data_IF_157805352395
#
_entry.id   IF_157805352395
#
_cell.length_a   1.000
_cell.length_b   1.000
_cell.length_c   1.000
_cell.angle_alpha   90.00
_cell.angle_beta   90.00
_cell.angle_gamma   90.00
#
_symmetry.space_group_name_H-M   'P 1'
#
loop_
_entity.id
_entity.type
_entity.pdbx_description
1 polymer ?
#
# COMPACT_ATOMS: atom_id res chain seq x y z
N UNK A 1 -2.64 -1.54 -4.41
CA UNK A 1 -3.08 -1.90 -3.22
C UNK A 1 -3.87 -0.42 -2.59
N UNK A 2 -3.61 0.83 -3.03
CA UNK A 2 -4.16 1.99 -2.34
C UNK A 2 -5.59 2.42 -2.45
N UNK A 3 -6.80 2.01 -1.94
CA UNK A 3 -7.81 2.83 -2.20
C UNK A 3 -8.09 4.26 -2.38
N UNK A 4 -8.71 4.77 -3.05
CA UNK A 4 -9.28 6.00 -3.55
C UNK A 4 -10.75 6.38 -2.77
N UNK A 5 -10.81 6.18 -1.73
CA UNK A 5 -12.28 6.56 -1.01
C UNK A 5 -13.60 7.73 -1.19
N UNK A 6 -14.51 7.88 -1.76
CA UNK A 6 -15.34 8.94 -1.89
C UNK A 6 -15.58 8.83 -0.35
N UNK A 7 -14.84 9.57 0.32
CA UNK A 7 -15.71 9.96 1.68
C UNK A 7 -16.05 11.65 2.10
N UNK A 8 -15.94 12.26 3.16
CA UNK A 8 -15.82 13.13 3.39
C UNK A 8 -14.40 13.98 3.52
N UNK A 9 -13.29 13.59 3.85
CA UNK A 9 -12.23 14.37 3.09
C UNK A 9 -11.85 13.79 1.05
N UNK A 10 -12.43 13.16 0.39
CA UNK A 10 -12.49 13.57 -0.84
C UNK A 10 -13.38 14.69 -1.16
N UNK A 11 -14.59 14.73 -0.91
CA UNK A 11 -15.39 15.62 -0.83
C UNK A 11 -14.66 17.06 -0.44
N UNK A 12 -14.39 17.39 0.55
CA UNK A 12 -13.31 18.48 1.10
C UNK A 12 -11.87 18.79 -0.32
N UNK A 13 -11.35 17.52 -0.89
CA UNK A 13 -9.88 17.51 -1.80
C UNK A 13 -10.83 17.71 -3.36
N UNK A 14 -12.55 17.73 -2.83
CA UNK A 14 -13.29 18.34 -4.53
C UNK A 14 -13.40 19.78 -4.49
N UNK A 15 -13.65 19.85 -3.25
CA UNK A 15 -14.13 21.72 -2.86
C UNK A 15 -12.58 23.03 -3.08
N UNK A 16 -11.25 22.20 -2.37
CA UNK A 16 -10.18 22.83 -2.85
C UNK A 16 -10.21 22.64 -4.33
N UNK A 17 -10.11 21.57 -4.91
CA UNK A 17 -9.72 21.36 -6.38
C UNK A 17 -10.46 22.42 -7.30
N UNK A 18 -11.93 22.64 -6.85
CA UNK A 18 -13.14 23.53 -7.67
C UNK A 18 -12.64 25.18 -7.57
N UNK A 19 -12.32 25.22 -6.31
CA UNK A 19 -11.92 26.79 -5.69
C UNK A 19 -10.79 27.28 -6.39
N UNK A 20 -9.64 26.35 -6.27
CA UNK A 20 -7.83 26.40 -6.73
C UNK A 20 -7.62 25.94 -7.37
N UNK A 21 -7.88 25.09 -8.31
CA UNK A 21 -7.28 24.07 -9.29
C UNK A 21 -6.67 23.39 -8.30
N UNK A 22 -5.43 22.02 -9.11
CA UNK A 22 -5.08 21.52 -8.63
C UNK A 22 -3.50 22.21 -8.02
N UNK A 23 -3.23 21.98 -6.92
CA UNK A 23 -2.43 23.24 -6.26
C UNK A 23 -0.99 22.11 -6.47
N UNK A 24 -0.89 21.21 -6.43
CA UNK A 24 0.62 20.25 -6.13
C UNK A 24 0.38 19.42 -7.08
N UNK A 25 1.22 18.97 -8.34
CA UNK A 25 1.46 18.18 -9.58
C UNK A 25 1.39 16.58 -8.90
N UNK A 26 0.55 15.67 -9.84
CA UNK A 26 0.84 15.18 -10.07
C UNK A 26 2.27 14.25 -10.55
N UNK A 27 2.62 13.04 -10.47
CA UNK A 27 3.88 12.31 -10.39
C UNK A 27 3.63 11.39 -11.69
N UNK A 28 3.92 11.48 -13.17
CA UNK A 28 3.73 10.43 -13.77
C UNK A 28 5.50 10.21 -14.95
N UNK A 29 5.11 8.71 -15.46
CA UNK A 29 6.07 8.39 -16.26
C UNK A 29 5.52 7.57 -17.69
N UNK A 30 6.53 8.10 -18.39
CA UNK A 30 5.74 7.74 -19.85
C UNK A 30 5.52 6.36 -19.92
N UNK A 31 5.05 5.38 -20.50
CA UNK A 31 4.26 4.23 -21.05
C UNK A 31 5.53 3.80 -22.18
N UNK A 32 5.42 2.79 -22.45
CA UNK A 32 6.36 2.35 -23.34
C UNK A 32 5.66 2.36 -24.84
N UNK A 33 4.13 1.79 -24.68
CA UNK A 33 3.03 1.55 -25.74
C UNK A 33 2.50 3.38 -26.13
N UNK A 34 3.09 4.33 -25.30
CA UNK A 34 2.19 5.42 -25.47
C UNK A 34 1.74 6.14 -24.35
N UNK A 35 1.60 7.26 -24.14
CA UNK A 35 0.46 7.89 -23.19
C UNK A 35 1.72 7.71 -22.10
N UNK A 36 0.92 7.88 -20.11
CA UNK A 36 1.22 7.84 -19.40
C UNK A 36 0.86 7.33 -17.96
N UNK A 37 1.60 6.68 -17.07
CA UNK A 37 1.26 6.07 -16.00
C UNK A 37 1.43 6.96 -14.72
N UNK A 38 0.15 7.17 -13.54
CA UNK A 38 0.47 8.00 -12.70
C UNK A 38 0.83 7.36 -11.84
N UNK A 39 2.11 8.07 -11.08
CA UNK A 39 2.56 7.01 -9.95
C UNK A 39 2.08 7.86 -8.53
N UNK A 40 1.83 8.87 -8.59
CA UNK A 40 1.42 9.22 -7.13
C UNK A 40 0.74 10.95 -7.51
N UNK A 41 -0.98 10.62 -6.61
CA UNK A 41 -1.95 12.07 -6.73
C UNK A 41 -3.11 11.30 -7.76
N UNK A 42 -3.33 10.05 -7.29
CA UNK A 42 -4.53 9.22 -7.83
C UNK A 42 -5.47 10.07 -6.61
N UNK A 43 -5.67 10.21 -5.65
CA UNK A 43 -6.78 11.27 -5.33
C UNK A 43 -7.01 12.19 -5.69
N UNK A 44 -6.30 13.23 -5.95
CA UNK A 44 -5.93 14.52 -6.82
C UNK A 44 -6.74 14.37 -8.33
N UNK A 45 -6.06 13.47 -9.29
CA UNK A 45 -6.77 13.26 -10.17
C UNK A 45 -8.27 12.97 -10.38
N UNK A 46 -8.46 11.58 -8.89
CA UNK A 46 -10.33 11.52 -8.79
C UNK A 46 -10.71 12.71 -8.24
N UNK A 47 -10.19 13.91 -7.60
CA UNK A 47 -11.44 14.88 -7.22
C UNK A 47 -11.21 16.13 -8.30
N UNK A 48 -10.19 15.80 -9.22
CA UNK A 48 -10.42 17.12 -10.39
C UNK A 48 -11.47 16.10 -11.69
N UNK A 49 -11.27 14.62 -11.36
CA UNK A 49 -12.87 14.65 -12.40
C UNK A 49 -13.81 15.13 -12.09
N UNK A 50 -14.06 14.89 -10.75
CA UNK A 50 -15.71 15.54 -9.99
C UNK A 50 -15.66 16.49 -10.15
N UNK A 51 -14.26 17.21 -9.90
CA UNK A 51 -14.78 19.24 -10.01
C UNK A 51 -14.64 19.18 -11.78
N UNK A 52 -14.64 18.40 -12.42
CA UNK A 52 -14.97 18.49 -13.71
C UNK A 52 -13.86 19.70 -14.98
N UNK A 53 -12.83 18.97 -14.10
CA UNK A 53 -11.30 19.88 -14.89
C UNK A 53 -10.97 19.10 -16.07
N UNK A 54 -10.65 19.11 -17.30
CA UNK A 54 -10.40 18.48 -18.18
C UNK A 54 -8.52 18.02 -18.53
N UNK A 55 -7.74 19.14 -17.86
CA UNK A 55 -6.45 19.06 -17.60
C UNK A 55 -5.81 19.47 -16.23
N UNK A 56 -4.74 18.87 -15.79
CA UNK A 56 -3.91 18.94 -14.63
C UNK A 56 -2.64 18.85 -14.42
N UNK A 57 -1.53 19.61 -14.00
CA UNK A 57 -0.46 20.12 -13.53
C UNK A 57 0.21 18.36 -13.26
N UNK A 58 0.90 18.03 -14.35
CA UNK A 58 1.61 16.91 -13.51
C UNK A 58 3.11 16.77 -13.97
N UNK A 59 4.20 16.46 -13.34
CA UNK A 59 5.12 16.20 -13.53
C UNK A 59 5.77 14.82 -14.36
N UNK A 60 6.35 14.69 -15.31
CA UNK A 60 6.41 13.81 -15.70
C UNK A 60 8.05 13.47 -15.66
N UNK A 61 8.19 11.73 -15.38
CA UNK A 61 9.46 11.44 -14.64
C UNK A 61 10.19 10.32 -15.39
N UNK A 62 10.99 10.14 -15.71
CA UNK A 62 11.60 8.72 -16.47
C UNK A 62 12.18 7.67 -15.23
N UNK A 63 11.64 6.38 -15.08
CA UNK A 63 11.88 5.89 -14.11
C UNK A 63 11.42 4.27 -14.41
N UNK A 64 11.71 3.07 -13.73
CA UNK A 64 12.15 1.70 -14.07
C UNK A 64 10.56 1.40 -13.33
N UNK A 65 10.07 0.73 -13.34
CA UNK A 65 9.22 -0.58 -12.18
C UNK A 65 9.61 -0.06 -10.55
N UNK A 66 10.51 -0.91 -10.54
CA UNK A 66 11.14 -0.40 -9.31
C UNK A 66 11.02 0.96 -8.24
N UNK A 67 11.39 1.74 -9.26
CA UNK A 67 11.39 3.39 -8.68
C UNK A 67 10.30 3.64 -8.36
N UNK A 68 9.53 3.71 -9.28
CA UNK A 68 7.64 3.52 -9.97
C UNK A 68 7.07 3.25 -8.42
N UNK A 69 7.60 2.02 -7.88
CA UNK A 69 6.67 1.32 -7.08
C UNK A 69 7.09 1.44 -5.65
N UNK A 70 8.19 1.93 -5.28
CA UNK A 70 9.22 2.76 -3.93
C UNK A 70 8.52 4.25 -3.68
N UNK A 71 8.54 5.22 -5.11
CA UNK A 71 7.87 6.27 -5.18
C UNK A 71 6.14 6.46 -4.57
N UNK A 72 5.56 5.35 -5.40
CA UNK A 72 4.00 5.01 -4.98
C UNK A 72 3.65 4.78 -3.92
N UNK A 73 5.15 4.09 -3.30
CA UNK A 73 4.58 3.47 -1.84
C UNK A 73 5.05 3.99 -0.56
N UNK A 74 6.08 5.27 -1.30
CA UNK A 74 6.62 6.21 -0.19
C UNK A 74 5.45 7.77 0.44
N UNK A 75 4.88 7.62 -1.22
CA UNK A 75 3.81 8.67 -0.98
C UNK A 75 2.44 8.30 -0.36
N UNK A 76 2.16 7.05 -0.26
CA UNK A 76 0.92 6.40 0.73
C UNK A 76 0.99 6.12 2.12
N UNK A 77 2.52 5.88 2.43
CA UNK A 77 2.96 5.43 3.87
C UNK A 77 2.60 6.90 4.48
N UNK A 78 3.09 8.02 3.82
CA UNK A 78 2.78 9.33 4.59
C UNK A 78 1.63 10.03 4.59
N UNK A 79 0.51 9.28 4.59
CA UNK A 79 -1.22 9.54 4.79
C UNK A 79 -1.55 8.70 6.50
N UNK A 80 -2.10 9.49 7.10
CA UNK A 80 -2.69 9.81 8.57
C UNK A 80 -3.37 8.62 8.74
N UNK A 81 -4.37 8.32 7.64
CA UNK A 81 -4.98 6.67 8.00
C UNK A 81 -5.04 6.21 6.81
N UNK A 82 -4.00 5.20 7.12
CA UNK A 82 -3.90 4.10 6.25
C UNK A 82 -4.40 2.51 6.95
N UNK A 83 -4.96 2.21 6.42
CA UNK A 83 -5.64 0.45 6.10
C UNK A 83 -4.42 -0.11 7.08
N UNK A 84 -4.78 -1.26 7.94
CA UNK A 84 -3.38 -2.22 7.77
C UNK A 84 -3.18 -3.09 6.91
N UNK A 85 -4.21 -3.38 5.91
CA UNK A 85 -3.76 -3.93 4.57
C UNK A 85 -3.58 -3.10 4.00
N UNK A 86 -3.78 -2.20 3.45
CA UNK A 86 -2.53 -1.01 2.41
C UNK A 86 -1.37 -0.77 3.25
N UNK A 87 -1.12 -0.75 4.34
CA UNK A 87 0.27 -0.93 5.52
C UNK A 87 1.28 -2.30 4.86
N UNK A 88 0.30 -3.44 4.85
CA UNK A 88 0.71 -4.83 4.85
C UNK A 88 1.16 -4.74 3.00
N UNK A 89 0.29 -4.60 2.41
CA UNK A 89 0.93 -4.44 1.02
C UNK A 89 2.07 -3.93 0.52
N UNK A 90 1.31 -2.26 0.86
CA UNK A 90 2.94 -1.78 0.78
C UNK A 90 4.40 -2.41 1.70
N UNK A 91 4.67 -2.48 2.65
CA UNK A 91 6.17 -3.19 2.96
C UNK A 91 6.21 -3.99 2.31
N UNK A 92 4.90 -4.54 1.69
CA UNK A 92 5.64 -6.14 1.11
C UNK A 92 6.18 -5.60 -0.16
N UNK A 93 5.81 -4.81 -1.20
CA UNK A 93 6.04 -3.87 -2.29
C UNK A 93 7.21 -3.54 -2.55
N UNK A 94 7.40 -2.61 -1.48
CA UNK A 94 8.98 -1.71 -1.06
C UNK A 94 9.60 -2.65 -0.88
N UNK A 95 9.61 -4.34 -0.10
CA UNK A 95 10.71 -4.88 0.17
C UNK A 95 11.34 -5.40 -1.12
N UNK A 96 10.09 -6.18 -2.00
CA UNK A 96 10.21 -6.73 -3.45
C UNK A 96 10.97 -5.64 -4.36
N UNK A 97 10.91 -4.24 -4.04
CA UNK A 97 11.20 -3.33 -5.11
C UNK A 97 12.87 -3.24 -4.62
N UNK A 98 12.92 -2.87 -3.32
CA UNK A 98 15.03 -2.66 -3.18
C UNK A 98 15.49 -3.85 -3.03
N UNK A 99 14.72 -4.94 -2.92
CA UNK A 99 15.55 -6.83 -3.43
C UNK A 99 15.55 -6.82 -5.06
N UNK A 100 14.73 -6.13 -5.89
CA UNK A 100 14.97 -6.06 -7.04
C UNK A 100 15.96 -5.20 -7.60
N UNK A 101 16.17 -3.93 -7.09
CA UNK A 101 17.17 -3.05 -7.11
C UNK A 101 18.49 -3.48 -6.38
N UNK A 102 18.97 -4.30 -5.30
CA UNK A 102 19.65 -4.47 -4.99
C UNK A 102 20.45 -5.84 -6.00
N UNK A 103 19.57 -6.44 -6.03
CA UNK A 103 20.18 -7.88 -7.40
C UNK A 103 20.67 -7.20 -8.80
N UNK A 104 20.19 -5.48 -8.99
CA UNK A 104 20.85 -5.36 -10.64
C UNK A 104 22.11 -4.74 -10.18
N UNK A 105 22.21 -3.96 -9.11
CA UNK A 105 23.96 -3.71 -8.94
C UNK A 105 24.42 -4.81 -8.80
N UNK A 106 24.36 -5.58 -8.05
CA UNK A 106 25.50 -6.45 -7.68
C UNK A 106 25.73 -7.80 -8.50
N UNK A 107 26.11 -7.39 -9.25
CA UNK A 107 26.30 -8.63 -10.28
C UNK A 107 27.55 -9.95 -9.55
N UNK A 108 27.95 -9.67 -8.23
CA UNK A 108 29.06 -9.57 -7.57
C UNK A 108 29.34 -10.11 -6.31
N UNK A 109 28.10 -10.25 -5.34
CA UNK A 109 28.21 -10.59 -4.24
C UNK A 109 26.76 -10.95 -3.84
N UNK A 110 26.82 -12.24 -3.05
CA UNK A 110 26.42 -12.81 -1.77
C UNK A 110 24.66 -12.56 -1.19
N UNK A 111 23.51 -12.87 -1.73
CA UNK A 111 22.37 -12.97 -1.45
C UNK A 111 21.69 -12.90 -0.04
N UNK A 112 22.58 -13.13 0.99
CA UNK A 112 21.99 -13.23 2.58
C UNK A 112 22.29 -12.06 3.28
N UNK A 113 22.94 -10.77 2.89
CA UNK A 113 23.13 -9.91 3.13
C UNK A 113 22.59 -8.28 2.85
N UNK A 114 21.82 -9.00 1.23
CA UNK A 114 20.95 -8.00 1.01
C UNK A 114 19.23 -8.01 1.56
N UNK A 115 19.26 -9.39 2.18
CA UNK A 115 17.70 -9.35 2.74
C UNK A 115 17.97 -8.57 3.65
N UNK A 116 18.59 -8.62 4.64
CA UNK A 116 18.82 -8.30 5.96
C UNK A 116 18.79 -6.61 5.82
N UNK A 117 19.24 -6.33 4.84
CA UNK A 117 19.71 -4.72 4.07
C UNK A 117 18.20 -4.35 3.86
N UNK A 118 17.52 -4.56 3.64
CA UNK A 118 16.25 -4.15 2.67
C UNK A 118 15.16 -4.18 3.75
N UNK A 119 14.78 -5.04 4.61
CA UNK A 119 14.21 -5.05 5.67
C UNK A 119 14.89 -4.03 6.43
N UNK A 120 15.97 -4.09 6.81
CA UNK A 120 16.60 -2.80 7.88
C UNK A 120 15.80 -1.28 7.11
N UNK A 121 16.31 -0.92 6.06
CA UNK A 121 15.87 -0.32 5.29
C UNK A 121 14.38 0.18 5.42
N UNK A 122 13.38 -0.51 4.64
CA UNK A 122 11.98 -0.48 4.99
C UNK A 122 11.24 -0.19 6.65
N UNK A 123 12.28 -0.61 7.79
CA UNK A 123 11.69 -0.42 8.98
C UNK A 123 11.69 1.01 9.66
N UNK A 124 13.71 1.78 8.81
CA UNK A 124 13.96 2.99 9.22
C UNK A 124 13.16 3.94 8.44
N UNK A 125 12.63 3.64 7.53
CA UNK A 125 11.85 4.63 6.78
C UNK A 125 10.47 4.68 7.37
N UNK A 126 10.12 3.70 7.80
CA UNK A 126 8.69 3.54 8.50
C UNK A 126 8.59 3.46 9.84
N UNK A 127 9.90 4.34 10.72
CA UNK A 127 9.98 4.22 12.19
C UNK A 127 9.44 2.82 12.58
N UNK A 128 9.30 2.08 12.21
CA UNK A 128 8.55 0.82 13.19
C UNK A 128 9.97 -0.12 13.28
N UNK A 129 9.70 -0.98 14.13
CA UNK A 129 10.74 -2.51 14.28
C UNK A 129 10.79 -3.22 12.99
N UNK A 130 11.81 -3.95 12.68
CA UNK A 130 11.88 -4.96 11.95
C UNK A 130 10.64 -5.99 11.77
N UNK A 131 10.70 -6.43 13.04
CA UNK A 131 9.67 -7.36 13.87
C UNK A 131 7.94 -6.86 13.34
N UNK A 132 8.07 -5.71 13.32
CA UNK A 132 6.86 -5.16 13.04
C UNK A 132 6.35 -4.89 11.71
N UNK A 133 7.17 -4.92 10.36
CA UNK A 133 7.09 -4.76 9.24
C UNK A 133 6.91 -6.01 8.91
N UNK A 134 8.04 -7.07 9.25
CA UNK A 134 6.76 -8.74 8.91
C UNK A 134 5.89 -8.90 9.36
N UNK A 135 5.40 -8.33 10.35
CA UNK A 135 4.53 -8.75 10.88
C UNK A 135 3.12 -8.09 10.23
N UNK A 136 3.14 -6.93 9.62
CA UNK A 136 2.31 -6.60 8.49
C UNK A 136 2.49 -7.10 7.32
N UNK A 137 3.28 -7.59 7.06
CA UNK A 137 4.07 -8.46 5.08
C UNK A 137 2.58 -10.09 5.73
N UNK A 138 2.93 -9.99 7.13
CA UNK A 138 2.09 -11.37 7.16
C UNK A 138 0.78 -11.44 6.92
N UNK A 139 -0.16 -10.51 7.21
CA UNK A 139 -1.32 -9.87 6.96
C UNK A 139 -1.39 -9.90 5.41
N UNK A 140 -1.07 -10.23 4.27
CA UNK A 140 -0.79 -10.38 3.18
C UNK A 140 -1.40 -11.85 2.42
N UNK A 141 -0.86 -12.65 3.96
CA UNK A 141 -0.98 -14.02 3.12
C UNK A 141 -2.73 -14.43 3.97
N UNK A 142 -3.45 -13.79 4.68
CA UNK A 142 -5.08 -13.89 4.96
C UNK A 142 -5.79 -13.65 3.63
N UNK A 143 -7.20 -14.55 3.47
CA UNK A 143 -7.48 -14.10 2.67
C UNK A 143 -8.64 -12.83 2.78
N UNK A 144 -9.00 -12.44 1.34
CA UNK A 144 -9.33 -11.10 1.33
C UNK A 144 -10.77 -10.79 2.03
N UNK A 145 -11.78 -11.82 2.96
CA UNK A 145 -12.50 -11.81 3.55
C UNK A 145 -11.91 -11.31 5.17
N UNK A 146 -10.86 -12.10 5.89
CA UNK A 146 -10.57 -11.57 6.69
C UNK A 146 -9.95 -10.54 6.89
N UNK A 147 -9.23 -10.42 5.67
CA UNK A 147 -8.28 -9.23 5.64
C UNK A 147 -8.89 -7.91 5.64
N UNK A 148 -10.30 -7.70 5.04
CA UNK A 148 -11.22 -6.46 4.90
C UNK A 148 -11.79 -6.42 6.44
N UNK A 149 -11.94 -7.83 7.19
CA UNK A 149 -12.47 -7.49 9.12
C UNK A 149 -11.46 -6.56 9.24
N UNK A 150 -9.80 -6.98 8.98
CA UNK A 150 -8.89 -6.35 10.21
C UNK A 150 -8.80 -4.81 9.44
N UNK A 151 -9.33 -4.04 8.24
CA UNK A 151 -9.46 -2.92 7.99
C UNK A 151 -10.72 -2.53 8.76
N UNK A 152 -11.70 -3.02 8.85
CA UNK A 152 -13.00 -2.78 9.73
C UNK A 152 -12.77 -2.60 11.01
N UNK A 153 -11.74 -3.17 11.53
CA UNK A 153 -11.36 -3.61 13.04
C UNK A 153 -12.10 -4.37 14.10
N UNK A 154 -13.07 -5.72 12.92
CA UNK A 154 -13.84 -6.62 13.38
C UNK A 154 -12.71 -7.75 14.39
N UNK A 155 -11.58 -7.80 13.54
CA UNK A 155 -10.61 -8.33 13.92
C UNK A 155 -9.13 -7.63 14.50
N UNK A 156 -8.82 -7.72 15.33
CA UNK A 156 -7.73 -7.07 16.17
C UNK A 156 -6.20 -7.53 15.46
N UNK A 157 -5.59 -6.75 14.82
CA UNK A 157 -3.82 -6.82 14.72
C UNK A 157 -3.44 -8.48 14.74
N UNK A 158 -3.41 -8.66 16.52
CA UNK A 158 -2.67 -9.70 16.94
C UNK A 158 -3.61 -11.11 16.51
N UNK A 159 -4.39 -11.25 16.71
CA UNK A 159 -5.24 -11.94 16.36
C UNK A 159 -5.18 -12.32 14.46
N UNK A 160 -5.07 -11.31 13.85
CA UNK A 160 -4.67 -11.64 12.33
C UNK A 160 -3.82 -11.90 12.17
N UNK A 161 -2.33 -11.66 12.75
CA UNK A 161 -1.36 -11.95 12.45
C UNK A 161 -1.08 -13.38 12.84
N UNK A 162 -1.64 -13.83 13.86
CA UNK A 162 -1.95 -15.66 14.31
C UNK A 162 -2.50 -16.73 13.26
N UNK A 163 -3.67 -15.87 12.43
CA UNK A 163 -4.42 -16.53 11.29
C UNK A 163 -3.59 -16.37 10.22
N UNK A 164 -2.52 -15.35 9.93
CA UNK A 164 -2.03 -15.50 8.57
C UNK A 164 -1.26 -16.60 8.14
N UNK A 165 -0.59 -17.33 9.52
CA UNK A 165 -0.04 -18.80 9.43
C UNK A 165 -1.05 -19.93 9.26
N UNK A 166 -2.35 -19.58 9.46
CA UNK A 166 -2.79 -20.78 8.97
C UNK A 166 -3.18 -21.21 7.36
N UNK A 167 -3.29 -22.02 6.65
CA UNK A 167 -4.10 -22.01 5.36
C UNK A 167 -4.69 -21.76 4.64
N UNK A 168 -5.18 -21.05 3.48
CA UNK A 168 -6.39 -20.76 2.87
C UNK A 168 -7.74 -21.89 3.60
N UNK A 169 -7.53 -23.10 3.53
CA UNK A 169 -8.67 -23.86 3.89
C UNK A 169 -9.15 -23.58 5.11
N UNK A 170 -7.73 -23.57 6.40
CA UNK A 170 -8.49 -23.63 7.35
C UNK A 170 -8.80 -21.85 7.89
N UNK A 171 -8.08 -21.08 6.73
CA UNK A 171 -8.89 -19.60 7.31
C UNK A 171 -10.16 -19.52 6.80
N UNK A 172 -10.74 -20.38 5.36
CA UNK A 172 -11.96 -20.14 5.49
C UNK A 172 -12.64 -21.01 6.73
N UNK A 173 -12.68 -22.37 7.01
CA UNK A 173 -13.24 -23.10 8.48
C UNK A 173 -13.53 -22.33 9.08
N UNK A 174 -12.22 -20.96 9.93
CA UNK A 174 -12.47 -20.23 10.74
C UNK A 174 -13.11 -19.01 10.73
N UNK A 175 -13.24 -18.57 9.11
CA UNK A 175 -14.57 -17.84 9.03
C UNK A 175 -15.82 -18.02 8.66
N UNK A 176 -16.03 -19.54 8.41
CA UNK A 176 -17.39 -19.94 8.89
C UNK A 176 -17.46 -19.75 9.96
N UNK A 177 -16.86 -20.67 11.16
CA UNK A 177 -17.23 -20.78 12.31
C UNK A 177 -17.36 -19.69 13.45
N UNK A 178 -16.43 -18.67 12.73
CA UNK A 178 -17.03 -17.01 13.23
C UNK A 178 -18.44 -16.63 12.81
N UNK A 179 -18.96 -16.56 11.94
CA UNK A 179 -19.90 -16.52 10.96
C UNK A 179 -21.06 -17.04 11.75
N UNK A 180 -20.97 -18.06 11.63
CA UNK A 180 -21.95 -19.28 13.24
C UNK A 180 -22.12 -18.50 14.64
N UNK A 181 -21.05 -18.25 15.10
CA UNK A 181 -21.27 -17.92 16.48
C UNK A 181 -21.44 -16.39 16.21
N UNK A 182 -21.60 -16.22 15.67
CA UNK A 182 -21.09 -14.06 16.11
C UNK A 182 -20.13 -13.40 16.52
N UNK A 183 -19.16 -14.24 16.88
CA UNK A 183 -18.07 -13.91 18.02
C UNK A 183 -16.95 -13.39 16.96
N UNK A 184 -16.58 -12.47 17.02
CA UNK A 184 -15.15 -11.80 16.78
C UNK A 184 -14.01 -12.56 17.84
N UNK A 185 -12.91 -13.33 16.97
CA UNK A 185 -11.70 -13.46 18.27
C UNK A 185 -10.88 -12.17 19.20
N UNK A 186 -11.17 -12.33 20.32
CA UNK A 186 -10.70 -11.35 21.36
C UNK A 186 -9.32 -12.36 21.64
N UNK A 187 -8.23 -11.54 21.81
CA UNK A 187 -6.40 -12.20 22.88
C UNK A 187 -6.92 -11.20 24.10
#
# INVERSE_FOLDING_TARGET
>A
PFKVLDDESMQRTVESVEQYGVLSPLIARPRPEGGYEIISGHRRQHAAQLAGLDTLPVIVRNMDDDAAVLLMVDSNLQRENILPSERAFAYKMKLEALKNQGARSDLTSRQVGEKLWSVSQVSADANESERQVHRFIRLTNLIPELLDMVDEKKIAFNPAVELSHLDTNQQRDFLEAMNDTQNAPSL
#
